data_IF_127919797644
#
_entry.id   IF_127919797644
#
_cell.length_a   1.000
_cell.length_b   1.000
_cell.length_c   1.000
_cell.angle_alpha   90.00
_cell.angle_beta   90.00
_cell.angle_gamma   90.00
#
_symmetry.space_group_name_H-M   'P 1'
#
loop_
_entity.id
_entity.type
_entity.pdbx_description
1 polymer ?
#
# COMPACT_ATOMS: atom_id res chain seq x y z
N UNK A 1 17.95 -18.11 9.65
CA UNK A 1 17.63 -19.57 9.94
C UNK A 1 18.16 -19.23 11.61
N UNK A 2 17.14 -19.32 11.93
CA UNK A 2 16.71 -19.64 13.38
C UNK A 2 17.62 -20.05 14.22
N UNK A 3 19.18 -19.41 14.48
CA UNK A 3 20.32 -19.74 15.78
C UNK A 3 20.07 -20.95 16.55
N UNK A 4 19.38 -22.39 15.74
CA UNK A 4 19.54 -23.79 16.75
C UNK A 4 20.82 -24.53 16.49
N UNK A 5 21.45 -24.84 17.69
CA UNK A 5 22.48 -25.34 17.02
C UNK A 5 22.30 -26.18 17.10
N UNK A 6 22.61 -27.39 15.46
CA UNK A 6 22.71 -28.71 15.10
C UNK A 6 23.91 -29.37 15.50
N UNK A 7 23.93 -29.92 16.14
CA UNK A 7 25.64 -31.19 16.13
C UNK A 7 24.48 -32.34 15.27
N UNK A 8 25.81 -32.31 13.81
CA UNK A 8 25.69 -33.40 13.51
C UNK A 8 27.20 -34.13 13.59
N UNK A 9 27.39 -35.54 13.69
CA UNK A 9 28.34 -36.19 13.91
C UNK A 9 29.13 -36.68 12.61
N UNK A 10 29.97 -35.86 11.67
CA UNK A 10 31.18 -36.18 10.52
C UNK A 10 31.91 -37.09 10.81
N UNK A 11 31.80 -38.00 9.80
CA UNK A 11 33.01 -39.05 9.48
C UNK A 11 34.53 -38.22 9.40
N UNK A 12 36.02 -39.10 9.72
CA UNK A 12 36.94 -39.18 10.16
C UNK A 12 37.42 -38.11 8.33
N UNK A 13 36.84 -38.43 7.65
CA UNK A 13 37.11 -37.96 5.86
C UNK A 13 35.96 -36.57 5.23
N UNK A 14 34.90 -36.43 6.44
CA UNK A 14 34.80 -35.08 6.06
C UNK A 14 35.01 -34.09 6.66
N UNK A 15 35.65 -34.24 7.48
CA UNK A 15 36.71 -33.07 8.89
C UNK A 15 37.15 -31.64 7.80
N UNK A 16 38.47 -32.19 7.02
CA UNK A 16 39.28 -31.62 6.59
C UNK A 16 38.81 -30.72 5.22
N UNK A 17 38.11 -31.34 4.12
CA UNK A 17 37.18 -30.82 3.30
C UNK A 17 36.47 -29.23 3.60
N UNK A 18 35.93 -29.51 5.05
CA UNK A 18 34.67 -28.87 5.68
C UNK A 18 35.73 -27.96 6.11
N UNK A 19 36.86 -27.86 7.07
CA UNK A 19 37.58 -26.60 7.60
C UNK A 19 38.11 -26.05 6.40
N UNK A 20 38.71 -26.44 5.27
CA UNK A 20 39.04 -25.54 3.84
C UNK A 20 38.17 -24.64 3.66
N UNK A 21 36.75 -25.47 3.35
CA UNK A 21 35.33 -24.85 3.23
C UNK A 21 35.21 -23.25 4.28
N UNK A 22 35.48 -24.04 5.13
CA UNK A 22 35.26 -23.12 6.28
C UNK A 22 36.14 -21.47 6.40
N UNK A 23 37.63 -22.14 6.32
CA UNK A 23 38.61 -21.16 6.32
C UNK A 23 38.55 -20.04 4.52
N UNK A 24 38.11 -20.50 3.73
CA UNK A 24 37.49 -20.30 2.85
C UNK A 24 36.66 -18.54 2.73
N UNK A 25 35.72 -19.33 3.21
CA UNK A 25 34.71 -18.55 3.71
C UNK A 25 34.61 -17.25 4.46
N UNK A 26 35.58 -17.54 5.48
CA UNK A 26 36.14 -16.84 6.36
C UNK A 26 36.89 -15.42 6.04
N UNK A 27 38.04 -16.13 4.67
CA UNK A 27 38.57 -15.03 4.16
C UNK A 27 37.99 -14.46 2.80
N UNK A 28 37.06 -15.15 2.54
CA UNK A 28 36.29 -14.18 1.31
C UNK A 28 35.09 -13.17 2.48
N UNK A 29 34.66 -13.32 3.40
CA UNK A 29 34.43 -12.64 4.37
C UNK A 29 34.83 -11.47 4.73
N UNK A 30 35.81 -11.45 5.21
CA UNK A 30 37.37 -10.51 5.10
C UNK A 30 37.31 -9.67 4.15
N UNK A 31 37.17 -10.19 3.20
CA UNK A 31 37.75 -9.58 1.75
C UNK A 31 36.43 -8.84 1.18
N UNK A 32 34.97 -9.41 1.58
CA UNK A 32 34.30 -8.45 1.66
C UNK A 32 33.54 -7.27 2.26
N UNK A 33 34.18 -7.33 3.54
CA UNK A 33 34.41 -6.22 4.67
C UNK A 33 35.18 -5.21 4.32
N UNK A 34 36.35 -5.62 3.72
CA UNK A 34 37.40 -4.56 3.23
C UNK A 34 37.00 -3.91 2.29
N UNK A 35 36.37 -4.43 1.52
CA UNK A 35 35.85 -3.98 -0.08
C UNK A 35 34.73 -3.01 0.03
N UNK A 36 33.93 -3.56 1.35
CA UNK A 36 32.68 -2.67 1.62
C UNK A 36 32.86 -1.13 2.04
N UNK A 37 34.11 -1.46 3.13
CA UNK A 37 35.01 -0.21 3.97
C UNK A 37 35.47 0.69 2.92
N UNK A 38 36.34 -0.01 1.59
CA UNK A 38 36.76 0.72 0.72
C UNK A 38 35.64 1.53 -0.42
N UNK A 39 34.58 0.75 -0.50
CA UNK A 39 33.59 2.07 -1.28
C UNK A 39 33.34 2.85 -0.87
N UNK A 40 33.63 4.17 -1.06
CA UNK A 40 32.90 5.41 -0.83
C UNK A 40 31.61 5.66 -0.66
N UNK A 41 31.34 5.96 0.47
CA UNK A 41 29.59 6.63 1.30
C UNK A 41 29.73 7.46 0.13
N UNK A 42 28.81 6.60 -1.16
CA UNK A 42 28.52 7.67 -1.83
C UNK A 42 27.03 8.25 -1.08
N UNK A 43 27.37 10.03 -0.58
CA UNK A 43 26.15 10.39 -0.04
C UNK A 43 24.92 10.70 -1.03
N UNK A 44 24.23 9.79 -0.92
CA UNK A 44 22.58 9.63 -1.87
C UNK A 44 22.43 11.22 -1.70
N UNK A 45 22.11 11.72 -3.06
CA UNK A 45 21.72 13.34 -3.32
C UNK A 45 20.56 13.20 -2.82
N UNK A 46 20.78 14.70 -1.69
CA UNK A 46 19.18 14.72 -1.08
C UNK A 46 18.12 15.09 -1.94
N UNK A 47 17.56 13.68 -2.42
CA UNK A 47 16.44 13.90 -3.49
C UNK A 47 15.50 15.01 -3.19
N UNK A 48 15.15 15.98 -3.98
CA UNK A 48 14.09 16.57 -3.52
C UNK A 48 13.00 16.13 -4.85
N UNK A 49 11.61 16.20 -3.27
CA UNK A 49 10.89 15.98 -4.52
C UNK A 49 9.39 16.60 -4.34
N UNK A 50 8.38 16.77 -5.47
CA UNK A 50 7.19 17.63 -5.44
C UNK A 50 5.99 17.14 -4.87
N UNK A 51 5.83 15.70 -4.39
CA UNK A 51 5.10 15.00 -3.76
C UNK A 51 5.61 14.23 -2.23
N UNK A 52 4.53 14.18 -1.04
CA UNK A 52 4.98 13.80 -0.12
C UNK A 52 5.81 12.39 -0.10
N UNK A 53 7.10 12.55 -0.33
CA UNK A 53 7.60 11.23 -0.25
C UNK A 53 8.42 11.21 0.90
N UNK A 54 8.27 9.71 1.61
CA UNK A 54 8.82 9.09 2.90
C UNK A 54 9.75 8.04 2.56
N UNK A 55 10.92 8.34 2.86
CA UNK A 55 11.95 7.02 2.74
C UNK A 55 12.63 6.48 3.64
N UNK A 56 14.03 5.78 3.68
CA UNK A 56 14.92 5.54 5.00
C UNK A 56 14.02 5.91 6.38
N UNK A 57 14.50 6.41 7.38
CA UNK A 57 14.03 6.46 8.74
C UNK A 57 12.51 6.81 9.06
N UNK A 58 11.82 7.66 7.97
CA UNK A 58 10.68 8.28 8.01
C UNK A 58 9.74 7.27 7.38
N UNK A 59 10.26 6.42 6.53
CA UNK A 59 9.43 5.03 6.48
C UNK A 59 9.09 4.02 7.53
N UNK A 60 10.62 3.88 8.31
CA UNK A 60 10.29 2.47 9.06
C UNK A 60 9.78 3.05 10.32
N UNK A 61 10.10 4.63 11.12
CA UNK A 61 9.31 5.19 11.92
C UNK A 61 7.46 5.21 11.65
N UNK A 62 7.23 5.23 10.44
CA UNK A 62 5.70 5.14 10.49
C UNK A 62 4.75 3.75 9.96
N UNK A 63 5.83 2.70 9.69
CA UNK A 63 5.73 1.30 9.75
C UNK A 63 5.57 0.71 11.18
N UNK A 64 5.85 1.43 11.83
CA UNK A 64 6.87 0.71 13.65
C UNK A 64 4.73 0.39 14.36
N UNK A 65 4.29 1.61 14.40
CA UNK A 65 3.42 1.87 14.82
C UNK A 65 2.02 0.42 14.92
N UNK A 66 2.18 -0.34 13.81
CA UNK A 66 1.32 -1.29 12.95
C UNK A 66 1.96 -2.60 13.44
N UNK A 67 3.62 -2.57 13.56
CA UNK A 67 3.85 -4.31 14.11
C UNK A 67 3.33 -4.48 15.14
N UNK A 68 2.63 -5.99 14.75
CA UNK A 68 2.13 -6.57 15.44
C UNK A 68 0.58 -6.95 15.94
N UNK A 69 0.19 -6.04 14.90
CA UNK A 69 -1.44 -5.54 14.83
C UNK A 69 -1.91 -6.95 13.85
N UNK A 70 -2.86 -7.48 14.09
CA UNK A 70 -3.58 -8.98 13.00
C UNK A 70 -3.48 -8.51 12.07
N UNK A 71 -3.28 -9.13 10.37
CA UNK A 71 -2.97 -8.80 9.30
C UNK A 71 -4.80 -9.42 8.89
N UNK A 72 -4.98 -8.35 7.91
CA UNK A 72 -6.02 -8.73 7.40
C UNK A 72 -5.66 -9.84 6.36
N UNK A 73 -7.02 -10.64 6.23
CA UNK A 73 -7.42 -12.10 5.39
C UNK A 73 -6.52 -11.69 3.85
N UNK A 74 -6.91 -10.77 3.28
CA UNK A 74 -6.55 -10.78 2.09
C UNK A 74 -5.01 -10.36 1.76
N UNK A 75 -4.22 -9.99 2.83
CA UNK A 75 -2.45 -9.42 3.29
C UNK A 75 -2.05 -10.45 2.42
N UNK A 76 -2.38 -11.48 2.46
CA UNK A 76 -0.95 -12.82 1.65
C UNK A 76 -0.97 -12.12 0.16
N UNK A 77 -2.62 -11.82 -0.60
CA UNK A 77 -2.12 -11.38 -1.59
C UNK A 77 -1.33 -10.09 -2.06
N UNK A 78 -1.41 -8.82 -0.99
CA UNK A 78 -0.23 -7.88 -1.23
C UNK A 78 1.04 -8.44 -0.97
N UNK A 79 1.80 -9.31 -0.26
CA UNK A 79 3.03 -10.30 -0.03
C UNK A 79 3.38 -11.00 -1.21
N UNK A 80 2.46 -11.67 -1.79
CA UNK A 80 2.41 -12.79 -2.99
C UNK A 80 2.79 -11.70 -4.47
N UNK A 81 2.35 -10.41 -4.63
CA UNK A 81 2.51 -9.21 -5.46
C UNK A 81 3.80 -9.10 -5.31
N UNK A 82 4.34 -8.70 -4.17
CA UNK A 82 5.54 -7.65 -3.36
C UNK A 82 6.82 -8.34 -4.11
N UNK A 83 6.63 -10.19 -3.61
CA UNK A 83 7.56 -10.73 -3.97
C UNK A 83 7.82 -11.91 -5.29
N UNK A 84 6.71 -11.45 -6.10
CA UNK A 84 6.09 -12.59 -7.29
C UNK A 84 7.53 -11.85 -8.33
N UNK A 85 7.83 -13.00 -9.42
CA UNK A 85 8.62 -12.17 -10.32
C UNK A 85 7.74 -11.19 -11.51
N UNK A 86 6.32 -11.32 -11.37
CA UNK A 86 5.65 -10.75 -12.42
C UNK A 86 6.47 -8.90 -12.38
N UNK A 87 6.95 -8.66 -13.76
CA UNK A 87 6.60 -7.16 -14.44
C UNK A 87 5.41 -6.78 -15.30
N UNK A 88 5.20 -5.80 -15.32
CA UNK A 88 4.43 -4.90 -16.39
C UNK A 88 3.09 -4.70 -15.02
N UNK A 89 2.95 -5.10 -13.94
CA UNK A 89 2.03 -5.55 -13.30
C UNK A 89 1.83 -4.63 -12.32
N UNK A 90 0.59 -3.60 -11.87
CA UNK A 90 0.60 -2.64 -10.12
C UNK A 90 -0.31 -3.62 -9.69
N UNK A 91 -0.54 -3.17 -8.26
CA UNK A 91 -0.89 -3.76 -7.19
C UNK A 91 -2.09 -2.55 -7.06
N UNK A 92 -3.15 -3.33 -6.95
CA UNK A 92 -4.55 -1.93 -6.52
C UNK A 92 -5.11 -2.37 -5.18
N UNK A 93 -4.92 -1.91 -4.19
CA UNK A 93 -5.83 -1.93 -2.86
C UNK A 93 -6.61 -0.94 -2.76
N UNK A 94 -7.94 -1.68 -3.27
CA UNK A 94 -9.24 -0.62 -2.68
C UNK A 94 -10.08 -0.89 -2.43
N UNK A 95 -11.10 0.00 -1.81
CA UNK A 95 -12.19 -0.35 -0.86
C UNK A 95 -12.74 1.31 0.01
N UNK A 96 -13.77 0.81 0.81
CA UNK A 96 -14.42 1.75 1.48
C UNK A 96 -13.27 2.32 2.67
N UNK A 97 -13.62 3.77 3.01
CA UNK A 97 -12.74 4.27 4.16
C UNK A 97 -13.41 3.08 5.25
N UNK A 98 -11.96 2.97 6.29
CA UNK A 98 -11.86 2.48 7.39
C UNK A 98 -11.64 1.15 7.45
N UNK A 99 -11.64 0.00 6.06
CA UNK A 99 -11.30 -1.16 5.71
C UNK A 99 -9.66 -1.46 5.77
N UNK A 100 -8.68 -0.83 6.61
CA UNK A 100 -7.37 -1.06 6.83
C UNK A 100 -6.62 -0.71 5.56
N UNK A 101 -6.95 -0.73 4.55
CA UNK A 101 -5.88 -0.22 3.17
C UNK A 101 -4.85 0.61 3.56
N UNK A 102 -4.69 1.67 4.49
CA UNK A 102 -3.18 2.07 4.72
C UNK A 102 -2.25 1.34 5.98
N UNK A 103 -3.04 0.98 6.54
CA UNK A 103 -2.88 -0.27 7.85
C UNK A 103 -1.96 -1.62 6.92
N UNK A 104 -2.25 -2.42 5.79
CA UNK A 104 -1.87 -3.12 5.18
C UNK A 104 -0.81 -2.98 4.56
N UNK A 105 -0.46 -1.63 3.74
CA UNK A 105 0.96 -1.02 3.52
C UNK A 105 1.64 -0.56 3.54
N UNK A 106 1.17 -0.21 5.65
CA UNK A 106 2.34 0.18 6.59
C UNK A 106 2.78 -1.16 7.17
N UNK A 107 2.14 -2.56 7.18
CA UNK A 107 2.36 -3.32 7.81
C UNK A 107 3.33 -4.34 6.73
N UNK A 108 3.39 -4.27 5.51
CA UNK A 108 3.61 -4.72 4.23
C UNK A 108 5.11 -3.71 4.62
N UNK A 109 5.30 -2.96 4.76
CA UNK A 109 6.29 -2.30 5.05
C UNK A 109 7.17 -2.47 6.26
N UNK A 110 6.57 -2.73 7.64
CA UNK A 110 6.85 -3.04 8.36
C UNK A 110 7.52 -4.20 8.54
N UNK A 111 7.21 -5.02 7.46
CA UNK A 111 7.90 -6.82 7.29
C UNK A 111 8.83 -6.95 6.36
N UNK A 112 9.13 -6.09 5.40
CA UNK A 112 10.38 -5.99 4.66
C UNK A 112 11.73 -6.31 5.07
N UNK A 113 12.83 -6.48 4.28
CA UNK A 113 13.87 -7.25 4.70
C UNK A 113 14.33 -5.96 4.91
N UNK A 114 15.73 -5.58 5.74
CA UNK A 114 16.55 -4.96 5.91
C UNK A 114 17.08 -3.62 4.25
N UNK A 115 17.24 -4.92 3.54
CA UNK A 115 17.75 -4.32 2.29
C UNK A 115 16.53 -3.63 0.91
N UNK A 116 15.58 -4.39 1.18
CA UNK A 116 14.13 -4.21 0.45
C UNK A 116 13.35 -2.63 0.96
N UNK A 117 13.79 -2.70 2.51
CA UNK A 117 13.28 -1.26 3.06
C UNK A 117 14.21 0.09 2.50
N UNK A 118 15.34 -0.64 2.06
CA UNK A 118 16.90 0.18 1.85
C UNK A 118 16.18 0.88 0.53
N UNK A 119 15.34 0.19 -0.52
CA UNK A 119 14.83 0.44 -1.76
C UNK A 119 13.61 0.95 -1.60
N UNK A 120 12.76 1.06 -0.41
CA UNK A 120 10.93 1.05 -0.56
C UNK A 120 10.63 2.85 -0.60
N UNK A 121 9.73 3.13 -1.22
CA UNK A 121 9.38 5.03 -0.89
C UNK A 121 7.72 4.71 -0.29
N UNK A 122 7.58 5.36 0.09
CA UNK A 122 6.14 5.62 0.36
C UNK A 122 5.43 6.92 0.22
N UNK A 123 4.33 7.05 -0.61
CA UNK A 123 4.25 8.63 -1.09
C UNK A 123 2.12 8.41 -0.66
N UNK A 124 2.09 9.78 0.06
CA UNK A 124 0.44 10.32 0.20
C UNK A 124 0.11 11.17 -1.00
N UNK A 125 -0.66 10.61 -2.09
CA UNK A 125 -0.88 11.38 -2.67
C UNK A 125 -2.01 12.75 -2.32
N UNK A 126 -2.25 13.76 -2.48
CA UNK A 126 -2.96 14.91 -2.29
C UNK A 126 -3.89 15.55 -3.37
N UNK A 127 -5.06 15.97 -3.19
CA UNK A 127 -5.44 16.85 -4.23
C UNK A 127 -4.91 17.74 -5.19
N UNK A 128 -3.98 18.34 -4.59
CA UNK A 128 -2.66 19.21 -5.03
C UNK A 128 -2.07 18.62 -6.23
N UNK A 129 -1.16 16.96 -5.92
CA UNK A 129 -0.64 16.54 -6.94
C UNK A 129 -1.12 16.05 -8.02
N UNK A 130 -0.14 15.99 -8.94
CA UNK A 130 -0.75 15.85 -10.39
C UNK A 130 0.25 14.72 -10.85
N UNK A 131 -0.08 13.88 -11.91
CA UNK A 131 0.23 12.35 -12.59
C UNK A 131 1.67 13.06 -13.26
N UNK A 132 2.24 14.24 -13.76
CA UNK A 132 3.51 14.76 -13.72
C UNK A 132 4.34 14.78 -12.66
N UNK A 133 3.78 14.93 -11.46
CA UNK A 133 4.83 15.98 -10.00
C UNK A 133 4.99 14.09 -10.32
N UNK A 134 4.54 13.08 -9.62
CA UNK A 134 4.37 11.71 -9.62
C UNK A 134 5.31 11.14 -10.51
N UNK A 135 5.52 11.45 -11.64
CA UNK A 135 6.14 10.71 -12.81
C UNK A 135 7.30 11.49 -12.49
N UNK A 136 7.46 12.84 -12.30
CA UNK A 136 9.10 13.11 -11.78
C UNK A 136 9.68 12.47 -11.15
N UNK A 137 8.98 12.09 -9.91
CA UNK A 137 9.66 11.94 -8.08
C UNK A 137 9.42 10.50 -8.23
N UNK A 138 8.71 9.62 -9.26
CA UNK A 138 9.22 8.04 -9.51
C UNK A 138 10.39 7.63 -10.47
N UNK A 139 10.45 8.79 -11.10
CA UNK A 139 11.72 8.79 -12.12
C UNK A 139 13.31 9.28 -11.28
N UNK A 140 12.80 10.09 -10.52
CA UNK A 140 14.33 10.23 -9.41
C UNK A 140 13.98 8.96 -8.21
N UNK A 141 12.95 8.43 -7.71
CA UNK A 141 13.29 7.07 -7.57
C UNK A 141 13.81 5.78 -7.89
N UNK A 142 13.47 5.70 -9.48
CA UNK A 142 14.08 4.48 -9.82
C UNK A 142 15.54 4.79 -10.11
N UNK A 143 15.87 5.95 -10.86
CA UNK A 143 17.21 6.53 -10.63
C UNK A 143 18.50 6.44 -9.82
N UNK A 144 17.48 6.40 -8.28
CA UNK A 144 18.27 6.03 -7.04
C UNK A 144 18.11 5.00 -6.80
N UNK A 145 17.57 3.86 -7.20
CA UNK A 145 17.47 2.26 -7.14
C UNK A 145 16.26 2.16 -6.32
N UNK A 146 15.44 2.61 -5.86
CA UNK A 146 14.14 2.15 -5.33
C UNK A 146 13.50 1.13 -6.26
N UNK A 147 12.97 0.05 -5.58
CA UNK A 147 12.38 -1.13 -6.27
C UNK A 147 10.98 -1.18 -5.70
N UNK A 148 10.64 -0.86 -4.45
CA UNK A 148 9.19 -0.65 -4.25
C UNK A 148 8.30 0.80 -4.00
N UNK A 149 6.75 0.95 -4.07
CA UNK A 149 6.99 2.36 -3.92
C UNK A 149 4.96 2.21 -3.47
N UNK A 150 5.23 2.47 -2.58
CA UNK A 150 3.53 2.31 -2.11
C UNK A 150 2.97 3.77 -2.18
N UNK A 151 1.97 3.87 -2.93
CA UNK A 151 1.23 5.46 -3.29
C UNK A 151 -0.40 5.62 -2.47
N UNK A 152 -0.45 5.71 -2.00
CA UNK A 152 -1.58 5.98 -0.68
C UNK A 152 -2.64 7.50 -0.90
N UNK A 153 -3.76 7.04 -1.48
CA UNK A 153 -5.24 7.73 -1.89
C UNK A 153 -4.44 8.03 -3.44
N UNK A 154 -4.34 7.30 -3.99
CA UNK A 154 -3.91 7.70 -5.67
C UNK A 154 -5.20 8.70 -6.41
N UNK A 155 -6.27 8.01 -5.95
CA UNK A 155 -7.44 8.29 -6.58
C UNK A 155 -7.98 9.93 -5.91
N UNK A 156 -7.15 10.62 -5.35
CA UNK A 156 -7.47 12.03 -4.87
C UNK A 156 -6.58 13.08 -6.19
N UNK A 157 -5.92 12.15 -6.77
CA UNK A 157 -5.41 13.04 -7.87
C UNK A 157 -6.33 12.70 -9.27
N UNK A 158 -6.97 13.89 -9.87
CA UNK A 158 -7.63 14.48 -10.40
C UNK A 158 -7.55 13.67 -11.90
N UNK A 159 -6.24 13.54 -12.44
CA UNK A 159 -5.88 13.09 -13.68
C UNK A 159 -4.91 11.92 -13.39
N UNK A 160 -5.86 10.83 -12.81
CA UNK A 160 -5.11 9.98 -12.04
C UNK A 160 -5.79 8.83 -13.10
N UNK A 161 -6.89 8.75 -13.19
CA UNK A 161 -7.67 7.68 -14.06
C UNK A 161 -7.53 7.70 -15.84
N UNK A 162 -7.13 8.93 -15.65
CA UNK A 162 -6.54 9.13 -17.90
C UNK A 162 -5.21 8.96 -17.73
N UNK A 163 -4.39 8.45 -17.09
CA UNK A 163 -2.98 8.59 -16.52
C UNK A 163 -2.46 7.09 -16.11
N UNK A 164 -3.33 6.05 -15.38
CA UNK A 164 -3.14 5.23 -14.80
C UNK A 164 -1.73 4.13 -15.24
N UNK A 165 -2.00 4.22 -16.79
CA UNK A 165 -1.72 3.37 -17.56
C UNK A 165 0.34 4.14 -16.86
N UNK A 166 0.52 4.96 -16.99
CA UNK A 166 2.04 5.36 -16.75
C UNK A 166 2.70 4.33 -15.50
N UNK A 167 2.35 3.97 -14.59
CA UNK A 167 2.37 3.15 -13.52
C UNK A 167 2.67 1.70 -14.02
N UNK A 168 1.96 1.18 -14.97
CA UNK A 168 2.24 0.36 -15.40
C UNK A 168 3.26 -0.18 -16.43
N UNK A 169 3.14 1.06 -17.37
CA UNK A 169 3.69 0.97 -19.00
C UNK A 169 5.66 1.20 -18.80
N UNK A 170 5.40 2.37 -17.56
CA UNK A 170 6.96 2.60 -17.39
C UNK A 170 7.41 1.96 -16.76
N UNK A 171 7.16 2.25 -15.41
CA UNK A 171 7.85 1.90 -13.75
C UNK A 171 7.62 0.09 -13.88
N UNK A 172 6.74 -0.04 -13.66
CA UNK A 172 6.27 -1.66 -13.43
C UNK A 172 7.33 -2.20 -14.20
N UNK A 173 6.90 -2.12 -15.71
CA UNK A 173 7.61 -2.48 -16.75
C UNK A 173 9.18 -2.74 -16.70
N UNK A 174 9.87 -1.71 -16.09
CA UNK A 174 11.34 -1.28 -15.68
C UNK A 174 11.30 -2.06 -14.51
N UNK A 175 11.03 -2.90 -13.62
CA UNK A 175 10.68 -3.62 -12.64
C UNK A 175 10.33 -3.27 -11.43
N UNK A 176 9.61 -2.06 -11.00
CA UNK A 176 9.26 -1.32 -9.89
C UNK A 176 8.08 -1.95 -9.50
N UNK A 177 7.88 -2.50 -8.63
CA UNK A 177 6.68 -3.06 -7.30
C UNK A 177 5.76 -1.60 -7.26
N UNK A 178 4.74 -1.44 -7.80
CA UNK A 178 3.90 -0.42 -7.60
C UNK A 178 2.70 -0.56 -7.01
N UNK A 179 2.52 0.28 -5.54
CA UNK A 179 1.33 -0.58 -4.93
C UNK A 179 0.32 1.01 -4.45
N UNK A 180 -0.47 1.08 -5.81
CA UNK A 180 -1.78 1.60 -5.69
C UNK A 180 -2.79 1.71 -4.72
N UNK A 181 -2.89 2.78 -3.79
CA UNK A 181 -4.39 2.66 -2.54
C UNK A 181 -5.04 3.70 -2.81
N UNK A 182 -6.48 3.40 -2.34
CA UNK A 182 -7.59 4.87 -2.31
C UNK A 182 -9.06 4.19 -1.59
N UNK A 183 -9.44 4.85 -1.57
CA UNK A 183 -11.25 4.91 -0.74
C UNK A 183 -11.96 4.62 -1.99
N UNK A 184 -11.14 5.51 -3.40
CA UNK A 184 -12.74 5.38 -4.60
C UNK A 184 -12.52 4.13 -5.36
N UNK A 185 -13.65 3.86 -5.08
CA UNK A 185 -13.66 1.91 -5.70
C UNK A 185 -14.07 2.45 -7.67
N UNK A 186 -14.30 3.32 -7.98
CA UNK A 186 -15.32 3.59 -9.15
C UNK A 186 -14.01 4.25 -9.72
N UNK A 187 -13.48 5.63 -9.02
CA UNK A 187 -12.09 5.25 -10.08
C UNK A 187 -10.90 4.23 -10.38
N UNK A 188 -10.78 3.49 -9.01
CA UNK A 188 -9.92 2.29 -9.60
C UNK A 188 -10.55 1.36 -10.94
N UNK A 189 -11.99 0.86 -10.80
CA UNK A 189 -12.93 0.53 -11.56
C UNK A 189 -12.46 1.05 -12.70
N UNK A 190 -12.76 2.78 -13.09
CA UNK A 190 -12.27 3.42 -14.33
C UNK A 190 -11.00 3.35 -15.09
N UNK A 191 -10.18 3.15 -13.91
CA UNK A 191 -8.56 2.74 -14.42
C UNK A 191 -8.46 1.41 -14.58
N UNK A 192 -8.73 0.58 -14.37
CA UNK A 192 -8.87 -1.00 -14.35
C UNK A 192 -9.47 -0.84 -15.97
N UNK A 193 -10.66 -0.67 -16.32
CA UNK A 193 -11.28 -0.91 -17.41
C UNK A 193 -10.73 -0.24 -18.23
N UNK A 194 -9.93 1.06 -18.34
CA UNK A 194 -9.15 1.73 -19.60
C UNK A 194 -7.82 1.59 -19.49
N UNK A 195 -7.52 2.45 -18.47
CA UNK A 195 -5.61 2.79 -18.78
C UNK A 195 -4.74 1.18 -18.09
N UNK A 196 -5.42 0.16 -17.11
CA UNK A 196 -4.69 -0.73 -16.72
C UNK A 196 -5.28 -2.06 -16.96
N UNK A 197 -5.89 -2.44 -18.10
CA UNK A 197 -6.31 -3.87 -18.76
C UNK A 197 -5.04 -4.77 -18.74
N UNK A 198 -5.65 -5.91 -17.81
CA UNK A 198 -4.91 -6.73 -17.86
C UNK A 198 -3.69 -6.66 -16.60
N UNK A 199 -3.42 -5.33 -16.70
CA UNK A 199 -1.95 -4.58 -15.88
C UNK A 199 -2.27 -4.34 -14.90
N UNK A 200 -3.51 -4.60 -13.96
CA UNK A 200 -3.64 -4.69 -12.72
C UNK A 200 -4.05 -6.02 -11.63
N UNK A 201 -3.14 -6.18 -10.65
CA UNK A 201 -3.73 -7.15 -9.75
C UNK A 201 -4.62 -6.44 -8.47
N UNK A 202 -5.87 -6.83 -8.39
CA UNK A 202 -6.71 -6.03 -7.44
C UNK A 202 -6.88 -6.40 -6.48
N UNK A 203 -6.85 -5.51 -5.45
CA UNK A 203 -7.02 -6.45 -3.85
C UNK A 203 -8.35 -5.37 -3.37
N UNK A 204 -9.42 -5.91 -3.29
CA UNK A 204 -10.32 -5.47 -2.90
C UNK A 204 -10.38 -5.32 -1.47
N UNK A 205 -10.86 -4.26 -0.77
CA UNK A 205 -10.80 -4.38 0.92
C UNK A 205 -12.31 -4.25 0.86
N UNK A 206 -13.14 -5.28 1.06
CA UNK A 206 -14.42 -5.27 1.11
C UNK A 206 -14.57 -4.51 3.23
N UNK A 207 -16.01 -4.35 3.54
CA UNK A 207 -16.19 -4.41 4.85
C UNK A 207 -15.58 -6.24 5.34
N UNK A 208 -14.88 -5.51 7.10
CA UNK A 208 -14.14 -6.43 7.78
C UNK A 208 -15.19 -7.43 8.11
N UNK A 209 -14.99 -8.99 7.55
CA UNK A 209 -16.01 -10.07 7.49
C UNK A 209 -16.07 -9.96 9.73
N UNK A 210 -17.23 -10.53 10.27
CA UNK A 210 -17.70 -10.50 11.92
C UNK A 210 -16.37 -11.56 12.03
N UNK A 211 -15.67 -12.52 11.50
CA UNK A 211 -14.82 -13.51 11.91
C UNK A 211 -13.43 -12.87 11.92
N UNK A 212 -12.99 -12.18 11.09
CA UNK A 212 -11.72 -11.80 10.65
C UNK A 212 -11.68 -10.21 12.01
N UNK A 213 -13.07 -9.79 12.08
CA UNK A 213 -13.11 -8.10 12.86
C UNK A 213 -12.59 -8.56 14.25
N UNK A 214 -13.47 -10.10 14.77
CA UNK A 214 -13.25 -10.21 15.98
C UNK A 214 -11.90 -11.01 16.51
N UNK A 215 -11.49 -11.54 15.33
CA UNK A 215 -9.77 -11.96 15.73
C UNK A 215 -8.99 -10.96 15.15
N UNK A 216 -9.43 -9.62 14.41
CA UNK A 216 -8.34 -8.26 14.82
C UNK A 216 -8.32 -7.48 15.68
N UNK A 217 -9.75 -7.42 16.26
CA UNK A 217 -10.05 -6.36 17.33
C UNK A 217 -10.29 -7.18 18.78
N UNK A 218 -10.29 -8.16 18.51
CA UNK A 218 -10.78 -9.02 20.24
C UNK A 218 -12.61 -8.92 20.33
N UNK A 219 -12.95 -7.63 19.52
CA UNK A 219 -14.69 -7.81 19.66
C UNK A 219 -15.68 -9.19 19.29
N UNK A 220 -16.28 -9.82 20.05
CA UNK A 220 -17.11 -10.97 20.03
C UNK A 220 -18.31 -10.49 19.95
N UNK A 221 -18.88 -9.00 20.11
CA UNK A 221 -20.23 -9.02 20.37
C UNK A 221 -21.04 -8.57 18.56
N UNK A 222 -21.54 -9.07 18.71
CA UNK A 222 -22.44 -8.85 17.17
C UNK A 222 -22.67 -7.75 17.08
N UNK A 223 -23.69 -6.98 18.33
CA UNK A 223 -24.12 -6.06 18.21
C UNK A 223 -22.60 -4.90 18.19
N UNK A 224 -21.96 -5.12 18.67
CA UNK A 224 -20.45 -4.10 18.81
C UNK A 224 -20.06 -4.07 17.52
N UNK A 225 -20.38 -5.26 16.65
CA UNK A 225 -19.55 -5.02 15.26
C UNK A 225 -20.89 -4.42 14.06
N UNK A 226 -22.09 -4.40 14.80
CA UNK A 226 -23.22 -3.90 13.63
C UNK A 226 -22.89 -2.55 13.65
N UNK A 227 -22.66 -1.94 14.65
CA UNK A 227 -22.71 -0.70 14.95
C UNK A 227 -21.02 0.01 14.17
N UNK A 228 -20.03 -0.78 13.92
CA UNK A 228 -18.92 -0.51 13.64
C UNK A 228 -19.32 -1.02 11.76
N UNK A 229 -20.25 -1.50 11.66
CA UNK A 229 -20.49 -1.90 9.92
C UNK A 229 -19.19 -2.71 9.43
N UNK A 230 -18.46 -3.79 10.30
CA UNK A 230 -16.93 -4.19 9.61
C UNK A 230 -16.08 -2.89 9.22
N UNK A 231 -16.14 -1.98 9.67
CA UNK A 231 -14.99 -0.72 9.68
C UNK A 231 -14.11 -1.04 10.93
N UNK A 232 -12.91 -0.19 10.52
CA UNK A 232 -12.08 -0.39 12.31
C UNK A 232 -12.66 1.74 12.60
N UNK A 233 -12.57 1.43 14.02
CA UNK A 233 -12.91 2.42 14.31
C UNK A 233 -11.94 3.76 14.18
N UNK A 234 -12.52 5.51 13.85
CA UNK A 234 -11.96 6.24 13.72
C UNK A 234 -10.83 6.92 15.24
N UNK A 235 -9.92 6.57 15.55
CA UNK A 235 -8.80 6.95 15.94
C UNK A 235 -7.59 5.57 16.71
N UNK A 236 -8.58 5.06 16.70
CA UNK A 236 -7.20 3.74 17.16
C UNK A 236 -5.98 3.32 15.81
N UNK A 237 -6.71 3.28 14.90
CA UNK A 237 -5.58 2.91 13.95
C UNK A 237 -6.03 4.25 13.02
N UNK A 238 -6.53 5.62 13.13
CA UNK A 238 -6.37 6.74 11.82
C UNK A 238 -5.27 7.19 12.46
N UNK A 239 -3.73 7.06 11.76
CA UNK A 239 -2.12 7.75 12.09
C UNK A 239 -2.48 9.10 11.63
N UNK A 240 -3.04 9.68 10.55
CA UNK A 240 -3.56 10.93 9.62
C UNK A 240 -4.51 11.37 9.49
N UNK A 241 -6.06 10.67 10.50
CA UNK A 241 -7.16 11.99 9.81
C UNK A 241 -7.10 12.93 10.64
N UNK A 242 -7.01 14.38 10.21
CA UNK A 242 -7.01 15.57 10.87
C UNK A 242 -8.83 15.90 11.46
N UNK A 243 -9.45 14.62 11.18
CA UNK A 243 -11.06 14.60 11.85
C UNK A 243 -10.99 13.86 13.42
N UNK A 244 -10.13 14.23 14.14
CA UNK A 244 -9.97 13.25 15.37
C UNK A 244 -11.74 13.70 16.33
N UNK A 245 -12.24 14.08 15.81
CA UNK A 245 -13.85 13.51 16.49
C UNK A 245 -14.39 12.68 16.54
N UNK A 246 -14.10 11.89 15.70
CA UNK A 246 -14.40 10.48 15.72
C UNK A 246 -14.20 9.44 16.85
N UNK A 247 -14.87 9.58 17.88
CA UNK A 247 -15.37 8.61 18.69
C UNK A 247 -17.13 8.03 18.35
N UNK A 248 -17.07 8.37 16.74
CA UNK A 248 -18.33 7.82 16.84
C UNK A 248 -17.96 6.00 15.99
N UNK A 249 -18.74 5.20 15.87
CA UNK A 249 -18.95 4.41 14.84
C UNK A 249 -19.65 4.65 13.75
N UNK A 250 -19.34 3.93 13.01
CA UNK A 250 -19.80 4.09 11.66
C UNK A 250 -21.19 4.21 11.39
N UNK A 251 -22.29 3.53 11.84
CA UNK A 251 -23.39 3.26 11.85
C UNK A 251 -24.16 3.09 13.12
N UNK A 252 -23.92 4.28 13.91
CA UNK A 252 -24.81 4.17 15.41
C UNK A 252 -25.95 4.21 14.96
N UNK A 253 -26.09 5.24 14.44
CA UNK A 253 -27.30 5.61 14.42
C UNK A 253 -27.77 6.39 12.89
N UNK A 254 -28.26 7.13 12.46
CA UNK A 254 -29.14 8.01 11.27
C UNK A 254 -28.27 8.57 10.52
N UNK A 255 -28.07 9.50 11.75
CA UNK A 255 -26.86 11.00 11.55
C UNK A 255 -25.66 10.28 11.05
N UNK A 256 -24.65 8.76 12.15
CA UNK A 256 -23.97 8.71 11.89
C UNK A 256 -23.25 8.11 10.48
N UNK A 257 -24.79 7.03 10.23
CA UNK A 257 -24.74 6.38 8.70
C UNK A 257 -24.67 7.34 7.83
N UNK A 258 -25.84 8.16 7.42
CA UNK A 258 -25.84 9.59 6.65
C UNK A 258 -24.40 9.88 6.41
N UNK A 259 -23.88 10.57 7.47
CA UNK A 259 -22.48 11.10 7.64
C UNK A 259 -21.54 10.20 6.45
N UNK A 260 -21.21 8.92 7.19
CA UNK A 260 -20.80 7.79 6.27
C UNK A 260 -20.91 7.73 4.96
N UNK A 261 -22.28 7.64 4.63
CA UNK A 261 -22.68 7.04 3.32
C UNK A 261 -22.13 8.70 2.67
N UNK A 262 -22.37 9.63 2.98
CA UNK A 262 -22.00 11.10 2.42
C UNK A 262 -20.39 10.90 2.18
N UNK A 263 -19.45 10.89 3.20
CA UNK A 263 -18.13 10.86 2.78
C UNK A 263 -17.50 9.82 2.57
N UNK A 264 -17.68 8.50 2.51
CA UNK A 264 -16.75 7.40 2.13
C UNK A 264 -17.75 6.78 0.44
N UNK A 265 -19.06 7.27 0.05
CA UNK A 265 -19.18 6.97 -0.66
C UNK A 265 -19.90 8.10 -1.65
N UNK A 266 -20.69 8.95 -1.38
CA UNK A 266 -21.04 9.61 -2.71
C UNK A 266 -19.64 10.94 -2.97
N UNK A 267 -19.46 10.95 -2.18
CA UNK A 267 -18.39 12.57 -2.33
C UNK A 267 -17.07 12.01 -3.09
N UNK A 268 -16.91 9.93 -3.29
CA UNK A 268 -16.00 9.59 -3.79
C UNK A 268 -16.13 9.73 -5.30
N UNK A 269 -17.74 9.10 -5.53
CA UNK A 269 -18.55 8.76 -6.68
C UNK A 269 -18.59 10.01 -7.88
N UNK A 270 -18.70 11.09 -6.54
CA UNK A 270 -19.07 12.39 -7.15
C UNK A 270 -17.80 12.83 -7.55
N UNK A 271 -16.12 12.61 -6.95
CA UNK A 271 -15.11 12.89 -7.42
C UNK A 271 -14.45 11.86 -8.50
N UNK A 272 -15.04 10.88 -8.41
CA UNK A 272 -15.16 9.71 -9.88
C UNK A 272 -15.51 10.66 -10.76
N UNK A 273 -16.78 10.73 -11.46
CA UNK A 273 -17.75 11.54 -12.31
C UNK A 273 -16.82 12.58 -12.44
N UNK A 274 -16.68 13.82 -11.22
CA UNK A 274 -16.24 14.98 -11.86
C UNK A 274 -15.10 14.88 -12.54
N UNK A 275 -14.22 14.00 -12.06
CA UNK A 275 -12.26 13.65 -12.48
C UNK A 275 -12.67 12.37 -14.38
N UNK A 276 -14.20 11.86 -14.80
CA UNK A 276 -14.04 11.14 -16.08
C UNK A 276 -14.45 12.09 -16.52
N UNK A 277 -13.98 12.46 -18.03
CA UNK A 277 -15.54 13.36 -18.89
C UNK A 277 -15.61 12.41 -19.72
N UNK A 278 -15.49 10.89 -20.07
CA UNK A 278 -16.27 10.26 -20.55
C UNK A 278 -17.28 9.19 -20.59
N UNK A 279 -18.34 9.99 -19.59
CA UNK A 279 -19.45 9.29 -18.74
C UNK A 279 -20.49 8.37 -18.97
N UNK A 280 -20.41 7.84 -20.50
CA UNK A 280 -21.22 7.08 -21.27
C UNK A 280 -21.71 6.04 -20.59
N UNK A 281 -20.91 5.19 -19.89
CA UNK A 281 -20.43 3.87 -19.01
C UNK A 281 -21.93 4.42 -18.10
N UNK A 282 -21.72 5.43 -17.35
CA UNK A 282 -22.51 5.70 -16.17
C UNK A 282 -23.56 7.06 -16.34
N UNK A 283 -24.54 6.89 -17.31
CA UNK A 283 -24.97 8.22 -17.35
C UNK A 283 -26.06 7.96 -16.26
N UNK A 284 -27.09 7.09 -15.74
CA UNK A 284 -27.67 7.40 -14.53
C UNK A 284 -26.99 7.72 -13.35
N UNK A 285 -25.97 7.55 -13.00
CA UNK A 285 -25.10 7.90 -11.98
C UNK A 285 -24.86 9.73 -12.15
N UNK A 286 -24.27 9.68 -13.34
CA UNK A 286 -24.21 11.05 -13.93
C UNK A 286 -25.29 11.95 -13.66
N UNK A 287 -26.32 11.57 -14.68
CA UNK A 287 -27.44 12.46 -14.52
C UNK A 287 -27.89 12.83 -13.21
N UNK A 288 -27.48 11.77 -11.90
CA UNK A 288 -28.22 11.65 -10.41
C UNK A 288 -27.02 12.98 -9.78
N UNK A 289 -26.09 12.43 -10.09
CA UNK A 289 -24.61 13.98 -9.68
C UNK A 289 -25.07 15.31 -10.07
N UNK A 290 -25.75 15.36 -11.56
CA UNK A 290 -25.67 16.40 -11.80
C UNK A 290 -26.96 17.00 -11.64
N UNK A 291 -28.12 16.42 -10.93
CA UNK A 291 -29.30 17.05 -10.70
C UNK A 291 -29.40 16.97 -8.95
N UNK A 292 -28.29 16.69 -8.48
CA UNK A 292 -27.59 16.67 -6.75
C UNK A 292 -28.85 15.90 -5.94
N UNK A 293 -28.93 14.76 -6.27
CA UNK A 293 -29.70 13.69 -6.42
C UNK A 293 -29.12 12.54 -5.46
N UNK A 294 -27.56 12.35 -5.65
CA UNK A 294 -26.73 11.23 -5.58
C UNK A 294 -27.07 10.66 -3.93
N UNK A 295 -27.07 11.65 -2.90
CA UNK A 295 -27.13 11.47 -1.89
C UNK A 295 -28.35 10.77 -1.62
N UNK A 296 -29.69 10.96 -2.33
CA UNK A 296 -30.82 10.39 -1.59
C UNK A 296 -31.01 8.94 -2.46
N UNK A 297 -30.87 9.30 -3.54
CA UNK A 297 -30.04 7.59 -4.31
C UNK A 297 -29.95 6.42 -3.44
N UNK A 298 -28.61 6.82 -3.06
CA UNK A 298 -27.57 5.82 -2.35
C UNK A 298 -28.08 5.55 -1.06
#
# INVERSE_FOLDING_TARGET
ENGKKHSQYLRDGELEPLREQIEQRKVLQAQLKELQAKMPKVRQPKLDFETSVIVGKGLAAMSQGVKGWGLRDCFGQLEDYLYSNESDRVCLVFGLRRTGKTTMLRQAIARMSKEDLSRTAYIKARRSDTMAMMNRDLKKLFDAGFRYVFIDEVTLMRDFIDSAALFSDVFAAMGMKIILSGTDSLGFWLAMDQELYDRAKPIHTTFIPYREYSRLLGIDSIDEYIRYGGTLRAGELAFDDEDVNAQDASFRDDESTRRYIDTAICKNIQHSLACYEAGGHFRHLYSLYEAGELTSAI
#
